data_IF_201644005006
#
_entry.id   IF_201644005006
#
_cell.length_a   1.000
_cell.length_b   1.000
_cell.length_c   1.000
_cell.angle_alpha   90.00
_cell.angle_beta   90.00
_cell.angle_gamma   90.00
#
_symmetry.space_group_name_H-M   'P 1'
#
loop_
_entity.id
_entity.type
_entity.pdbx_description
1 polymer ?
#
# COMPACT_ATOMS: atom_id res chain seq x y z
N UNK A 1 -57.30 -51.14 5.93
CA UNK A 1 -57.32 -51.28 4.52
C UNK A 1 -56.54 -49.91 3.83
N UNK A 2 -55.43 -50.07 2.73
CA UNK A 2 -54.86 -50.98 2.34
C UNK A 2 -53.30 -50.70 1.27
N UNK A 3 -52.50 -51.33 2.08
CA UNK A 3 -50.84 -51.34 1.06
C UNK A 3 -51.20 -50.51 -0.04
N UNK A 4 -50.06 -49.79 -0.44
CA UNK A 4 -49.08 -50.30 -1.17
C UNK A 4 -47.61 -49.51 -1.34
N UNK A 5 -46.51 -50.45 -0.62
CA UNK A 5 -44.78 -49.56 -0.76
C UNK A 5 -44.43 -50.03 -2.49
N UNK A 6 -43.68 -48.74 -2.77
CA UNK A 6 -42.67 -48.87 -3.87
C UNK A 6 -41.42 -48.02 -3.59
N UNK A 7 -40.23 -48.45 -3.30
CA UNK A 7 -38.83 -47.57 -3.61
C UNK A 7 -38.80 -47.09 -5.13
N UNK A 8 -38.05 -46.59 -5.19
CA UNK A 8 -36.71 -46.46 -6.38
C UNK A 8 -35.94 -45.34 -5.99
N UNK A 9 -35.24 -45.67 -5.48
CA UNK A 9 -33.51 -45.20 -5.18
C UNK A 9 -32.96 -44.71 -7.17
N UNK A 10 -32.19 -43.89 -7.38
CA UNK A 10 -31.27 -43.17 -7.60
C UNK A 10 -30.84 -42.05 -7.90
N UNK A 11 -29.48 -41.94 -7.23
CA UNK A 11 -28.47 -40.56 -7.57
C UNK A 11 -27.98 -40.44 -8.98
N UNK A 12 -26.71 -40.33 -9.19
CA UNK A 12 -26.79 -38.85 -9.53
C UNK A 12 -26.17 -38.15 -10.65
N UNK A 13 -26.74 -37.21 -11.31
CA UNK A 13 -26.32 -36.31 -12.88
C UNK A 13 -25.62 -35.42 -12.60
N UNK A 14 -24.52 -35.56 -12.72
CA UNK A 14 -23.61 -34.60 -12.57
C UNK A 14 -23.82 -33.34 -13.76
N UNK A 15 -23.91 -31.72 -13.27
CA UNK A 15 -23.94 -30.97 -14.12
C UNK A 15 -22.10 -30.62 -13.73
N UNK A 16 -20.99 -31.80 -15.02
CA UNK A 16 -19.88 -30.86 -15.41
C UNK A 16 -19.68 -29.87 -16.20
N UNK A 17 -19.21 -28.48 -15.59
CA UNK A 17 -18.74 -27.47 -16.33
C UNK A 17 -17.79 -27.84 -17.01
N UNK A 18 -17.77 -27.95 -18.60
CA UNK A 18 -16.62 -27.52 -19.24
C UNK A 18 -15.53 -26.48 -18.86
N UNK A 19 -14.15 -26.31 -19.24
CA UNK A 19 -13.40 -25.31 -19.56
C UNK A 19 -13.42 -24.87 -21.08
N UNK A 20 -13.76 -23.89 -21.40
CA UNK A 20 -13.16 -23.52 -23.21
C UNK A 20 -13.09 -22.19 -23.29
N UNK A 21 -11.67 -21.67 -23.81
CA UNK A 21 -11.63 -19.96 -24.23
C UNK A 21 -12.49 -19.68 -25.50
N UNK A 22 -12.21 -18.44 -25.78
CA UNK A 22 -12.95 -17.66 -27.09
C UNK A 22 -13.71 -17.01 -27.51
N UNK A 23 -14.45 -16.31 -27.81
CA UNK A 23 -15.49 -15.49 -28.67
C UNK A 23 -16.25 -16.45 -29.33
N UNK A 24 -17.44 -15.81 -28.90
CA UNK A 24 -18.04 -16.00 -30.22
C UNK A 24 -18.75 -14.70 -30.61
N UNK A 25 -18.66 -14.17 -32.00
CA UNK A 25 -19.74 -13.20 -32.47
C UNK A 25 -21.39 -13.08 -33.08
N UNK A 26 -21.43 -12.05 -32.27
CA UNK A 26 -23.40 -12.28 -33.30
C UNK A 26 -23.04 -11.62 -34.31
N UNK A 27 -23.72 -12.42 -35.68
CA UNK A 27 -23.67 -11.92 -37.03
C UNK A 27 -25.43 -11.65 -37.17
N UNK A 28 -25.93 -10.90 -38.24
CA UNK A 28 -26.96 -10.15 -38.77
C UNK A 28 -27.63 -9.14 -37.98
N UNK A 29 -26.75 -7.98 -39.11
CA UNK A 29 -27.01 -7.08 -39.89
C UNK A 29 -28.30 -6.33 -40.29
N UNK A 30 -28.17 -5.27 -41.06
CA UNK A 30 -27.86 -4.11 -40.75
C UNK A 30 -29.28 -3.02 -41.24
N UNK A 31 -28.43 -1.83 -41.13
CA UNK A 31 -29.64 -0.58 -41.44
C UNK A 31 -28.88 0.74 -41.32
N UNK A 32 -28.38 2.15 -41.87
CA UNK A 32 -27.71 2.72 -41.80
C UNK A 32 -28.53 3.65 -40.76
N UNK A 33 -28.40 3.92 -39.33
CA UNK A 33 -28.11 5.01 -38.69
C UNK A 33 -27.03 6.12 -38.87
N UNK A 34 -26.83 7.06 -39.25
CA UNK A 34 -25.97 7.86 -39.20
C UNK A 34 -25.52 8.94 -38.01
N UNK A 35 -25.45 8.20 -36.82
CA UNK A 35 -25.31 9.25 -35.86
C UNK A 35 -24.87 10.18 -36.42
N UNK A 36 -25.15 11.64 -36.25
CA UNK A 36 -24.49 12.64 -36.48
C UNK A 36 -23.55 12.96 -35.29
N UNK A 37 -22.10 12.95 -36.05
CA UNK A 37 -20.89 13.10 -35.09
C UNK A 37 -21.18 14.36 -34.43
N UNK A 38 -21.90 14.70 -32.82
CA UNK A 38 -22.37 15.93 -32.32
C UNK A 38 -20.53 15.07 -31.76
N UNK A 39 -19.65 16.86 -31.89
CA UNK A 39 -18.49 16.50 -31.02
C UNK A 39 -18.69 17.15 -29.44
N UNK A 40 -18.26 15.76 -29.01
CA UNK A 40 -18.74 15.90 -27.56
C UNK A 40 -17.72 16.84 -26.97
N UNK A 41 -18.19 18.19 -26.84
CA UNK A 41 -17.76 19.56 -26.26
C UNK A 41 -17.39 18.53 -24.65
N UNK A 42 -16.50 18.62 -23.98
CA UNK A 42 -16.34 18.01 -22.80
C UNK A 42 -16.60 19.85 -22.14
N UNK A 43 -17.42 19.41 -21.18
CA UNK A 43 -17.52 21.48 -20.52
C UNK A 43 -15.67 21.37 -19.64
N UNK A 44 -15.61 22.11 -20.32
CA UNK A 44 -14.52 23.19 -19.50
C UNK A 44 -14.67 23.21 -18.09
N UNK A 45 -13.86 21.98 -17.30
CA UNK A 45 -13.50 21.92 -15.54
C UNK A 45 -12.85 23.40 -15.38
N UNK A 46 -14.03 24.68 -15.22
CA UNK A 46 -12.97 25.54 -14.61
C UNK A 46 -12.10 25.12 -13.55
N UNK A 47 -10.78 25.77 -14.21
CA UNK A 47 -9.35 25.06 -12.99
C UNK A 47 -10.12 26.35 -11.88
N UNK A 48 -10.38 25.39 -10.80
CA UNK A 48 -10.41 26.60 -10.17
C UNK A 48 -8.87 26.49 -9.60
N UNK A 49 -8.87 28.02 -9.57
CA UNK A 49 -7.17 27.98 -9.33
C UNK A 49 -6.71 27.56 -7.77
N UNK A 50 -5.75 26.75 -8.07
CA UNK A 50 -5.01 26.55 -6.05
C UNK A 50 -5.06 27.68 -5.76
N UNK A 51 -5.25 28.00 -4.48
CA UNK A 51 -5.24 28.77 -3.74
C UNK A 51 -3.72 28.90 -3.45
N UNK A 52 -3.25 30.22 -4.05
CA UNK A 52 -1.20 30.79 -3.50
C UNK A 52 -1.44 30.14 -1.95
N UNK A 53 -0.30 29.25 -2.34
CA UNK A 53 -0.06 28.72 -0.92
C UNK A 53 0.61 30.43 -0.05
N UNK A 54 0.32 30.54 0.95
CA UNK A 54 0.70 32.07 1.67
C UNK A 54 2.79 31.22 1.66
N UNK A 55 3.17 32.19 1.90
CA UNK A 55 4.88 31.90 1.96
C UNK A 55 5.28 31.19 3.00
N UNK A 56 6.68 30.68 3.03
CA UNK A 56 6.53 29.39 4.43
C UNK A 56 6.64 30.17 5.79
N UNK A 57 6.14 29.96 6.66
CA UNK A 57 6.62 30.85 7.91
C UNK A 57 7.98 30.83 8.02
N UNK A 58 8.57 31.90 8.98
CA UNK A 58 10.05 31.92 9.20
C UNK A 58 10.64 30.63 9.68
N UNK A 59 11.64 30.86 9.02
CA UNK A 59 13.04 30.30 9.47
C UNK A 59 13.13 29.46 10.64
N UNK A 60 12.92 27.91 10.88
CA UNK A 60 12.92 27.49 12.25
C UNK A 60 13.74 28.01 13.49
N UNK A 61 12.98 28.75 14.73
CA UNK A 61 13.93 28.80 15.70
C UNK A 61 14.93 28.21 16.31
N UNK A 62 15.70 28.58 16.81
CA UNK A 62 16.95 27.25 17.74
C UNK A 62 16.47 26.78 18.74
N UNK A 63 16.66 26.04 19.48
CA UNK A 63 16.20 25.13 21.06
C UNK A 63 16.82 26.50 21.82
N UNK A 64 15.98 26.49 22.87
CA UNK A 64 16.27 27.22 24.13
C UNK A 64 17.49 26.30 24.96
N UNK A 65 17.26 24.99 24.95
CA UNK A 65 18.25 24.39 25.26
C UNK A 65 19.59 24.63 25.32
N UNK A 66 20.54 25.27 26.30
CA UNK A 66 22.10 25.39 26.08
C UNK A 66 22.59 24.48 25.26
N UNK A 67 23.29 24.77 24.66
CA UNK A 67 24.60 24.24 23.21
C UNK A 67 23.60 23.06 22.70
N UNK A 68 21.83 23.05 22.35
CA UNK A 68 21.21 22.60 21.52
C UNK A 68 21.47 23.45 19.99
N UNK A 69 21.99 22.85 19.26
CA UNK A 69 21.63 23.67 17.85
C UNK A 69 20.60 22.93 16.67
N UNK A 70 19.49 22.17 17.41
CA UNK A 70 18.40 21.84 16.85
C UNK A 70 17.26 22.62 16.75
N UNK A 71 16.87 22.73 16.18
CA UNK A 71 15.86 23.72 15.50
C UNK A 71 14.12 23.68 16.66
N UNK A 72 13.45 24.59 17.08
CA UNK A 72 12.74 24.13 17.64
C UNK A 72 11.44 24.05 17.11
N UNK A 73 10.57 23.15 17.60
CA UNK A 73 9.47 22.29 16.97
C UNK A 73 7.94 23.41 17.49
N UNK A 74 7.79 23.40 18.45
CA UNK A 74 7.13 23.91 19.87
C UNK A 74 7.83 24.26 21.05
N UNK A 75 7.04 25.10 21.37
CA UNK A 75 7.32 25.82 22.85
C UNK A 75 8.67 26.57 23.26
N UNK A 76 9.32 26.51 21.76
CA UNK A 76 11.11 27.09 21.85
C UNK A 76 12.35 25.83 21.97
N UNK A 77 11.34 24.45 21.94
CA UNK A 77 12.43 23.25 22.14
C UNK A 77 12.68 22.42 21.07
N UNK A 78 13.23 21.59 20.57
CA UNK A 78 13.70 20.64 20.03
C UNK A 78 12.31 19.70 20.50
N UNK A 79 12.53 18.22 19.18
CA UNK A 79 11.52 16.92 19.81
C UNK A 79 12.02 16.53 20.94
N UNK A 80 13.85 16.24 20.95
CA UNK A 80 14.49 15.87 21.99
C UNK A 80 14.08 16.52 23.45
N UNK A 81 14.20 17.93 23.55
CA UNK A 81 14.16 18.88 24.49
C UNK A 81 12.77 19.36 24.58
N UNK A 82 11.25 18.57 24.31
CA UNK A 82 10.29 18.83 24.61
C UNK A 82 9.04 19.37 23.89
N UNK A 83 10.01 19.66 22.39
CA UNK A 83 8.78 20.33 21.92
C UNK A 83 8.13 19.83 20.93
N UNK A 84 7.74 18.61 21.10
CA UNK A 84 6.94 17.19 20.57
C UNK A 84 6.17 17.07 21.68
N UNK A 85 4.57 16.38 20.90
CA UNK A 85 3.19 16.40 21.58
C UNK A 85 3.96 14.76 22.40
N UNK A 86 3.77 15.04 23.92
CA UNK A 86 3.98 13.19 24.72
C UNK A 86 2.59 12.67 24.66
N UNK A 87 3.01 11.02 24.53
CA UNK A 87 1.44 10.06 24.86
C UNK A 87 1.08 10.71 25.87
N UNK A 88 0.14 10.63 26.18
CA UNK A 88 -0.97 10.35 27.04
C UNK A 88 -0.62 9.65 28.41
N UNK A 89 -0.38 8.52 27.79
CA UNK A 89 -0.51 6.99 29.18
C UNK A 89 0.68 7.64 29.68
N UNK A 90 0.63 7.38 31.03
CA UNK A 90 1.37 7.72 32.21
C UNK A 90 3.27 7.15 31.81
N UNK A 91 4.16 7.98 32.16
CA UNK A 91 5.59 7.25 32.12
C UNK A 91 5.77 7.23 30.59
N UNK A 92 4.99 7.54 29.75
CA UNK A 92 5.98 6.52 28.64
C UNK A 92 6.54 8.21 28.02
N UNK A 93 7.70 7.64 27.63
CA UNK A 93 8.75 8.77 26.91
C UNK A 93 8.47 8.74 25.95
N UNK A 94 7.83 8.40 24.87
CA UNK A 94 7.63 8.49 23.23
C UNK A 94 6.47 9.46 23.23
N UNK A 95 7.26 10.23 21.71
CA UNK A 95 6.34 11.18 21.09
C UNK A 95 4.74 10.60 20.57
N UNK A 96 3.42 11.28 21.24
CA UNK A 96 2.39 10.93 20.53
C UNK A 96 2.23 11.50 18.91
N UNK A 97 1.44 10.16 17.97
CA UNK A 97 1.49 10.31 16.39
C UNK A 97 -0.12 10.51 16.41
N UNK A 98 -0.50 10.00 17.07
CA UNK A 98 -2.26 10.19 16.80
C UNK A 98 -2.55 10.12 18.16
N UNK A 99 -4.07 11.19 18.26
CA UNK A 99 -4.81 11.02 19.26
C UNK A 99 -4.46 10.92 20.74
N UNK A 100 -3.06 11.87 20.61
CA UNK A 100 -2.07 11.69 22.22
C UNK A 100 -1.59 10.84 22.22
N UNK A 101 -1.33 9.77 21.61
CA UNK A 101 -0.66 8.41 21.86
C UNK A 101 0.55 7.80 20.86
N UNK A 102 1.23 7.31 21.18
CA UNK A 102 2.26 6.54 20.78
C UNK A 102 2.00 5.24 20.17
N UNK A 103 2.89 4.90 18.92
CA UNK A 103 2.41 4.11 18.12
C UNK A 103 2.71 2.53 18.89
N UNK A 104 2.85 2.79 20.00
CA UNK A 104 2.72 1.80 21.35
C UNK A 104 1.31 1.65 21.95
N UNK A 105 0.70 2.85 22.26
CA UNK A 105 -0.34 3.16 22.64
C UNK A 105 -1.82 3.05 21.97
N UNK A 106 -1.65 3.07 20.49
CA UNK A 106 -2.80 3.04 20.07
C UNK A 106 -2.53 4.30 18.94
N UNK A 107 -1.57 5.23 19.14
CA UNK A 107 -1.31 6.06 17.91
C UNK A 107 -1.25 5.97 16.43
N UNK A 108 -1.84 4.47 15.79
CA UNK A 108 -1.79 4.35 14.94
C UNK A 108 -3.41 3.35 14.54
N UNK A 109 -3.70 3.32 12.89
CA UNK A 109 -4.58 2.74 12.93
C UNK A 109 -4.08 1.50 12.55
N UNK A 110 -5.39 0.39 13.40
CA UNK A 110 -5.15 -1.02 13.12
C UNK A 110 -5.69 -1.07 11.27
N UNK A 111 -5.32 -2.31 11.36
CA UNK A 111 -5.89 -2.87 9.90
C UNK A 111 -7.16 -3.22 9.75
N UNK A 112 -8.27 -2.79 8.92
CA UNK A 112 -9.39 -2.93 8.73
C UNK A 112 -9.52 -4.40 8.03
N UNK A 113 -9.10 -5.13 7.82
CA UNK A 113 -9.55 -6.13 7.30
C UNK A 113 -9.50 -7.49 8.79
N UNK A 114 -10.77 -7.99 8.47
CA UNK A 114 -10.97 -8.88 9.87
C UNK A 114 -10.17 -9.82 10.49
N UNK A 115 -10.52 -9.70 11.79
CA UNK A 115 -9.28 -10.50 12.24
C UNK A 115 -7.79 -10.38 12.62
N UNK A 116 -7.07 -8.90 12.02
CA UNK A 116 -5.78 -8.45 11.50
C UNK A 116 -5.58 -7.94 12.83
N UNK A 117 -5.01 -8.21 13.43
CA UNK A 117 -4.21 -7.15 14.59
C UNK A 117 -2.43 -6.45 14.08
N UNK A 118 -2.90 -6.63 12.73
CA UNK A 118 -1.65 -5.72 12.37
C UNK A 118 -1.76 -3.72 12.41
N UNK A 119 -0.89 -3.64 12.08
CA UNK A 119 -1.25 -1.57 11.94
C UNK A 119 -1.63 -1.24 10.29
N UNK A 120 -2.49 -0.45 10.12
CA UNK A 120 -2.30 -0.32 8.72
C UNK A 120 -1.58 1.05 8.23
N UNK A 121 -1.14 0.42 6.96
CA UNK A 121 0.07 1.41 6.73
C UNK A 121 -0.61 2.60 5.85
N UNK A 122 -1.44 2.22 4.42
CA UNK A 122 -2.43 2.95 3.13
C UNK A 122 -3.26 2.30 3.30
N UNK A 123 -4.66 2.99 2.58
CA UNK A 123 -5.79 2.43 2.39
C UNK A 123 -6.52 1.73 3.57
N UNK A 124 -6.59 2.05 5.03
CA UNK A 124 -6.92 1.17 5.99
C UNK A 124 -6.37 -0.02 6.17
N UNK A 125 -5.63 -0.56 5.43
CA UNK A 125 -5.33 -1.50 5.30
C UNK A 125 -3.39 -2.26 6.28
N UNK A 126 -3.12 -3.04 6.02
CA UNK A 126 -1.36 -3.98 6.82
C UNK A 126 -0.94 -4.12 5.30
N UNK A 127 0.44 -4.26 5.36
CA UNK A 127 1.34 -4.79 3.83
C UNK A 127 0.80 -6.21 3.40
N UNK A 128 0.05 -6.47 3.96
CA UNK A 128 0.10 -8.42 4.06
C UNK A 128 -1.59 -8.05 3.36
N UNK A 129 -2.36 -7.50 3.68
CA UNK A 129 -3.50 -7.07 2.83
C UNK A 129 -4.01 -5.79 1.95
N UNK A 130 -2.63 -5.39 1.42
CA UNK A 130 -2.34 -4.75 0.61
C UNK A 130 -2.41 -2.94 0.78
N UNK A 131 -1.92 -2.63 2.21
CA UNK A 131 -1.18 -1.42 2.29
C UNK A 131 -0.25 -0.96 1.73
N UNK A 132 0.51 -1.75 0.77
CA UNK A 132 1.47 -1.29 -0.09
C UNK A 132 1.51 -0.60 -1.30
N UNK A 133 2.15 0.20 -2.17
CA UNK A 133 2.01 0.38 -3.14
C UNK A 133 2.20 -0.76 -4.47
N UNK A 134 1.59 -1.05 -5.17
CA UNK A 134 1.88 -2.61 -6.18
C UNK A 134 2.51 -2.12 -6.97
N UNK A 135 3.35 -2.81 -7.58
CA UNK A 135 4.33 -2.78 -8.77
C UNK A 135 3.51 -2.06 -10.21
N UNK A 136 5.08 -1.06 -10.30
CA UNK A 136 4.57 -0.35 -11.67
C UNK A 136 4.19 -0.78 -12.95
N UNK A 137 4.64 -2.48 -13.24
CA UNK A 137 4.38 -3.40 -14.14
C UNK A 137 3.02 -3.39 -14.22
N UNK A 138 2.21 -3.43 -15.37
CA UNK A 138 0.57 -3.60 -15.46
C UNK A 138 0.46 -4.76 -15.45
N UNK A 139 0.87 -5.59 -15.38
CA UNK A 139 0.59 -7.38 -14.63
C UNK A 139 0.74 -7.80 -13.78
N UNK A 140 1.25 -6.74 -12.75
CA UNK A 140 1.68 -7.37 -11.56
C UNK A 140 0.97 -6.74 -10.15
N UNK A 141 0.16 -8.20 -9.53
CA UNK A 141 -0.30 -7.63 -8.33
C UNK A 141 0.74 -7.42 -7.32
N UNK A 142 2.08 -7.65 -7.17
CA UNK A 142 2.87 -7.86 -6.00
C UNK A 142 3.36 -6.45 -5.68
N UNK A 143 3.44 -6.06 -4.20
CA UNK A 143 3.57 -4.73 -3.80
C UNK A 143 4.88 -4.38 -4.15
N UNK A 144 5.19 -3.15 -4.37
CA UNK A 144 6.66 -2.82 -4.75
C UNK A 144 7.17 -2.30 -3.69
N UNK A 145 8.70 -2.69 -3.96
CA UNK A 145 9.39 -2.51 -2.70
C UNK A 145 10.07 -1.13 -2.86
N UNK A 146 10.58 -0.93 -3.65
CA UNK A 146 11.68 0.28 -4.16
C UNK A 146 11.57 0.76 -5.74
N UNK A 147 11.79 2.16 -5.57
CA UNK A 147 11.80 2.22 -7.05
C UNK A 147 10.15 2.23 -7.62
N UNK A 148 9.15 1.88 -7.34
CA UNK A 148 7.73 1.42 -7.81
C UNK A 148 8.06 -0.11 -8.28
N UNK A 149 8.79 -0.93 -7.99
CA UNK A 149 8.62 -2.10 -8.68
C UNK A 149 8.69 -3.04 -7.33
N UNK A 150 8.12 -4.43 -7.42
CA UNK A 150 8.30 -5.54 -6.89
C UNK A 150 9.61 -6.55 -6.71
N UNK A 151 10.35 -7.09 -6.01
CA UNK A 151 11.63 -8.03 -6.01
C UNK A 151 11.85 -8.59 -7.75
N UNK A 152 11.08 -9.03 -8.33
CA UNK A 152 11.11 -9.61 -9.16
C UNK A 152 11.23 -8.67 -10.33
N UNK A 153 10.69 -7.50 -10.59
CA UNK A 153 10.86 -6.24 -11.44
C UNK A 153 11.51 -5.33 -11.38
N UNK A 154 12.68 -5.26 -10.54
CA UNK A 154 13.81 -4.63 -9.98
C UNK A 154 13.71 -3.49 -8.74
N UNK A 155 12.76 -3.99 -7.72
CA UNK A 155 12.42 -3.50 -6.18
C UNK A 155 13.50 -3.56 -5.39
N UNK A 156 14.80 -4.58 -6.18
CA UNK A 156 15.42 -4.62 -4.56
C UNK A 156 17.23 -5.38 -5.45
N UNK A 157 17.82 -4.89 -4.59
CA UNK A 157 19.52 -5.05 -5.31
C UNK A 157 19.66 -6.47 -5.75
N UNK A 158 20.28 -7.21 -6.57
CA UNK A 158 21.00 -8.42 -6.88
C UNK A 158 21.99 -8.43 -6.42
N UNK A 159 22.45 -9.76 -6.13
CA UNK A 159 24.22 -9.81 -5.76
C UNK A 159 24.68 -9.55 -6.75
N UNK A 160 26.01 -8.68 -6.68
CA UNK A 160 26.76 -8.43 -7.29
C UNK A 160 27.83 -9.22 -8.28
N UNK A 161 27.60 -10.53 -7.76
CA UNK A 161 28.35 -11.74 -8.15
C UNK A 161 27.31 -12.37 -9.81
N UNK A 162 28.48 -12.47 -10.64
CA UNK A 162 27.82 -12.42 -11.73
C UNK A 162 27.01 -14.50 -11.74
N UNK A 163 25.71 -13.61 -12.54
CA UNK A 163 24.72 -14.67 -12.30
C UNK A 163 23.65 -15.19 -11.13
N UNK A 164 24.33 -14.63 -10.26
CA UNK A 164 23.38 -14.59 -9.08
C UNK A 164 22.31 -13.45 -8.38
N UNK A 165 21.38 -14.21 -8.51
CA UNK A 165 19.93 -13.78 -8.27
C UNK A 165 19.38 -13.76 -6.94
N UNK A 166 20.13 -13.86 -6.06
CA UNK A 166 20.34 -13.66 -4.52
C UNK A 166 19.84 -12.34 -4.12
N UNK A 167 19.04 -12.12 -2.83
CA UNK A 167 18.89 -10.54 -2.69
C UNK A 167 20.21 -10.16 -2.22
N UNK A 168 21.01 -9.24 -2.04
CA UNK A 168 22.19 -8.22 -1.65
C UNK A 168 21.51 -7.20 -0.55
N UNK A 169 22.34 -6.67 0.26
CA UNK A 169 22.53 -5.59 0.74
C UNK A 169 23.49 -4.75 0.73
N UNK A 170 23.11 -3.02 1.13
CA UNK A 170 24.11 -2.41 1.07
C UNK A 170 25.04 -2.72 2.16
N UNK A 171 25.00 -2.59 3.48
CA UNK A 171 25.79 -3.37 4.25
C UNK A 171 27.26 -4.44 4.04
N UNK A 172 25.92 -5.70 3.30
CA UNK A 172 27.09 -6.54 2.43
C UNK A 172 27.50 -6.25 1.37
N UNK A 173 28.15 -5.11 0.96
CA UNK A 173 29.06 -4.64 -0.22
C UNK A 173 28.16 -5.16 -1.75
N UNK A 174 26.47 -5.17 -1.35
CA UNK A 174 25.59 -5.84 -2.79
C UNK A 174 25.93 -6.98 -3.05
N UNK A 175 26.70 -7.91 -1.92
CA UNK A 175 26.66 -9.13 -1.85
C UNK A 175 25.23 -9.91 -1.20
N UNK A 176 25.31 -11.23 -1.55
CA UNK A 176 24.14 -11.89 -0.81
C UNK A 176 24.65 -12.64 0.41
N UNK A 177 23.81 -13.15 1.05
CA UNK A 177 24.59 -14.43 2.33
C UNK A 177 25.34 -15.09 2.35
N UNK A 178 25.71 -15.86 0.90
CA UNK A 178 26.44 -16.45 0.28
C UNK A 178 27.70 -15.96 0.40
N UNK A 179 27.64 -15.15 -0.76
CA UNK A 179 28.77 -14.80 -1.25
C UNK A 179 29.67 -13.36 -0.54
N UNK A 180 28.96 -12.48 0.60
CA UNK A 180 29.52 -11.56 1.71
C UNK A 180 30.35 -12.41 2.30
N UNK A 181 31.56 -12.04 2.51
CA UNK A 181 32.36 -12.23 3.03
C UNK A 181 32.30 -12.18 4.22
N UNK A 182 31.75 -13.15 5.36
CA UNK A 182 31.49 -12.76 6.23
C UNK A 182 32.78 -12.56 7.28
N UNK A 183 33.04 -10.82 7.67
CA UNK A 183 34.18 -10.41 8.71
C UNK A 183 34.22 -11.52 9.86
N UNK A 184 35.28 -11.98 10.18
CA UNK A 184 35.36 -12.49 11.44
C UNK A 184 36.08 -11.98 12.90
#
# INVERSE_FOLDING_TARGET
>A
MSKLSLAFLLHPTALACPPGPEAYVCPLSPETIVCPLSPRVSPASSARAKPKRSPPAPRSRPCKEPGCTKYAVTRGHCIAHGGGKRCSVEQCPSGAKSNGLCWKHGGSKTCSFPKCSNRSKTYGVCWSHGGGKQCADPNCTKTALRHGFCWAHGGGKRCRTEGCQRPAYERNDNLCDVHCAKAS
#
